data_IF_546304553386
#
_entry.id   IF_546304553386
#
_cell.length_a   1.000
_cell.length_b   1.000
_cell.length_c   1.000
_cell.angle_alpha   90.00
_cell.angle_beta   90.00
_cell.angle_gamma   90.00
#
_symmetry.space_group_name_H-M   'P 1'
#
loop_
_entity.id
_entity.type
_entity.pdbx_description
1 polymer ?
#
# COMPACT_ATOMS: atom_id res chain seq x y z
N UNK A 1 -27.08 -13.52 -6.15
CA UNK A 1 -27.12 -13.94 -7.12
C UNK A 1 -28.58 -12.91 -7.45
N UNK A 2 -28.45 -12.12 -8.75
CA UNK A 2 -29.15 -11.49 -8.95
C UNK A 2 -30.92 -12.09 -9.74
N UNK A 3 -31.56 -12.04 -9.88
CA UNK A 3 -32.62 -12.31 -10.21
C UNK A 3 -32.98 -13.05 -11.55
N UNK A 4 -31.75 -12.34 -12.64
CA UNK A 4 -31.93 -13.25 -13.96
C UNK A 4 -30.23 -14.26 -14.08
N UNK A 5 -30.03 -14.63 -12.84
CA UNK A 5 -28.76 -15.03 -12.64
C UNK A 5 -27.31 -15.23 -13.08
N UNK A 6 -27.30 -13.91 -13.64
CA UNK A 6 -26.05 -13.41 -13.84
C UNK A 6 -25.05 -12.87 -12.56
N UNK A 7 -23.87 -13.55 -12.45
CA UNK A 7 -23.24 -12.64 -11.44
C UNK A 7 -22.48 -11.43 -12.16
N UNK A 8 -23.13 -10.42 -11.85
CA UNK A 8 -22.90 -9.42 -12.27
C UNK A 8 -21.94 -8.61 -11.30
N UNK A 9 -21.42 -9.29 -10.17
CA UNK A 9 -20.24 -8.44 -9.29
C UNK A 9 -18.98 -8.80 -9.83
N UNK A 10 -18.06 -7.30 -10.48
CA UNK A 10 -16.98 -7.65 -10.10
C UNK A 10 -16.08 -8.83 -9.24
N UNK A 11 -14.79 -8.69 -9.47
CA UNK A 11 -14.05 -9.54 -9.00
C UNK A 11 -13.86 -8.79 -7.58
N UNK A 12 -14.62 -9.65 -6.26
CA UNK A 12 -14.78 -9.20 -4.79
C UNK A 12 -13.17 -9.24 -4.42
N UNK A 13 -12.61 -8.51 -3.44
CA UNK A 13 -11.49 -9.02 -2.53
C UNK A 13 -11.74 -10.12 -1.94
N UNK A 14 -11.39 -11.48 -2.27
CA UNK A 14 -11.34 -12.35 -1.33
C UNK A 14 -12.07 -13.54 -2.55
N UNK A 15 -12.79 -12.80 -3.36
CA UNK A 15 -13.29 -14.51 -4.57
C UNK A 15 -12.45 -15.10 -5.28
N UNK A 16 -12.83 -16.09 -5.45
CA UNK A 16 -12.15 -17.21 -6.38
C UNK A 16 -10.54 -17.88 -5.64
N UNK A 17 -9.77 -18.77 -6.33
CA UNK A 17 -8.64 -18.85 -5.95
C UNK A 17 -7.62 -18.04 -5.71
N UNK A 18 -7.14 -18.19 -4.97
CA UNK A 18 -5.79 -16.58 -4.89
C UNK A 18 -5.16 -17.13 -5.61
N UNK A 19 -4.17 -16.17 -6.55
CA UNK A 19 -3.41 -16.37 -8.05
C UNK A 19 -2.28 -16.46 -7.01
N UNK A 20 -1.44 -17.91 -7.58
CA UNK A 20 -0.18 -18.22 -7.20
C UNK A 20 0.56 -17.69 -7.87
N UNK A 21 2.04 -17.44 -6.74
CA UNK A 21 3.02 -16.17 -7.47
C UNK A 21 3.75 -16.95 -9.16
N UNK A 22 4.45 -16.33 -9.02
CA UNK A 22 5.42 -16.28 -10.81
C UNK A 22 6.14 -17.65 -10.51
N UNK A 23 6.87 -17.45 -9.82
CA UNK A 23 7.75 -18.73 -9.23
C UNK A 23 7.26 -20.10 -9.14
N UNK A 24 5.62 -20.37 -8.71
CA UNK A 24 5.51 -21.68 -7.85
C UNK A 24 4.64 -21.79 -9.52
N UNK A 25 3.96 -20.62 -10.79
CA UNK A 25 3.54 -20.98 -11.95
C UNK A 25 4.54 -21.74 -12.99
N UNK A 26 5.94 -21.32 -12.54
CA UNK A 26 7.08 -21.63 -13.84
C UNK A 26 7.25 -23.02 -12.85
N UNK A 27 7.77 -23.55 -11.85
CA UNK A 27 7.71 -24.92 -10.48
C UNK A 27 6.77 -25.69 -11.05
N UNK A 28 5.84 -25.30 -11.13
CA UNK A 28 4.31 -26.29 -11.89
C UNK A 28 4.12 -26.37 -13.49
N UNK A 29 5.02 -25.88 -14.20
CA UNK A 29 4.59 -25.77 -15.38
C UNK A 29 3.80 -25.54 -15.74
N UNK A 30 3.41 -24.42 -15.09
CA UNK A 30 2.02 -23.05 -15.57
C UNK A 30 0.72 -24.07 -16.27
N UNK A 31 0.47 -24.49 -15.37
CA UNK A 31 -0.90 -25.71 -15.77
C UNK A 31 -2.21 -25.01 -15.73
N UNK A 32 -1.98 -23.54 -15.65
CA UNK A 32 -3.19 -22.61 -16.08
C UNK A 32 -3.25 -22.26 -17.86
N UNK A 33 -1.96 -22.68 -18.39
CA UNK A 33 -1.49 -22.31 -19.88
C UNK A 33 -1.87 -20.80 -20.40
N UNK A 34 -2.31 -20.26 -19.65
CA UNK A 34 -1.73 -18.53 -19.83
C UNK A 34 -0.43 -17.99 -20.26
N UNK A 35 -0.15 -17.39 -21.01
CA UNK A 35 0.95 -16.80 -21.22
C UNK A 35 1.55 -16.13 -20.12
N UNK A 36 2.78 -16.75 -19.45
CA UNK A 36 3.48 -16.11 -18.31
C UNK A 36 3.97 -14.76 -18.31
N UNK A 37 3.85 -13.70 -18.04
CA UNK A 37 4.82 -12.51 -18.67
C UNK A 37 5.48 -12.84 -17.21
N UNK A 38 6.83 -13.11 -17.81
CA UNK A 38 7.98 -13.76 -17.06
C UNK A 38 9.22 -12.76 -17.31
N UNK A 39 9.28 -11.58 -16.97
CA UNK A 39 10.37 -10.64 -16.69
C UNK A 39 11.79 -11.25 -16.52
N UNK A 40 12.03 -11.51 -17.31
CA UNK A 40 13.40 -12.44 -17.27
C UNK A 40 14.90 -11.05 -17.86
N UNK A 41 15.72 -10.60 -17.33
CA UNK A 41 16.26 -9.42 -17.14
C UNK A 41 17.78 -10.41 -17.84
N UNK A 42 17.58 -10.52 -18.86
CA UNK A 42 18.57 -11.37 -19.76
C UNK A 42 19.84 -9.94 -20.18
N UNK A 43 19.67 -8.96 -20.14
CA UNK A 43 20.99 -8.70 -20.37
C UNK A 43 21.28 -7.28 -19.04
N UNK A 44 22.05 -7.47 -17.78
CA UNK A 44 22.09 -6.61 -16.93
C UNK A 44 22.79 -5.48 -17.00
N UNK A 45 23.97 -5.65 -18.28
CA UNK A 45 24.94 -4.92 -18.84
C UNK A 45 24.52 -3.09 -18.93
N UNK A 46 22.85 -3.20 -19.88
CA UNK A 46 23.19 -1.88 -20.44
C UNK A 46 21.66 -1.16 -20.03
N UNK A 47 20.67 -1.41 -18.91
CA UNK A 47 20.50 -1.59 -17.58
C UNK A 47 20.54 0.40 -17.21
N UNK A 48 20.03 1.34 -18.07
CA UNK A 48 20.10 2.65 -17.80
C UNK A 48 18.88 2.12 -16.94
N UNK A 49 19.48 2.84 -15.91
CA UNK A 49 18.38 2.59 -14.34
C UNK A 49 17.01 3.81 -14.63
N UNK A 50 15.62 2.79 -14.80
CA UNK A 50 14.64 3.53 -14.89
C UNK A 50 14.72 5.15 -13.45
N UNK A 51 14.72 6.16 -13.96
CA UNK A 51 14.78 7.26 -13.23
C UNK A 51 13.44 7.14 -12.50
N UNK A 52 13.53 7.54 -11.05
CA UNK A 52 12.10 7.49 -10.08
C UNK A 52 11.44 8.88 -10.70
N UNK A 53 10.20 8.82 -10.96
CA UNK A 53 9.25 9.49 -11.46
C UNK A 53 9.08 10.40 -10.26
N UNK A 54 9.43 11.55 -10.51
CA UNK A 54 9.20 12.94 -9.84
C UNK A 54 8.11 13.10 -8.93
N UNK A 55 7.78 12.72 -7.67
CA UNK A 55 6.73 12.67 -6.37
C UNK A 55 5.99 13.84 -6.43
N UNK A 56 4.41 13.57 -6.75
CA UNK A 56 3.75 15.07 -7.06
C UNK A 56 4.39 15.97 -5.02
N UNK A 57 4.04 17.45 -5.69
CA UNK A 57 4.49 18.41 -4.37
C UNK A 57 3.69 18.39 -3.25
N UNK A 58 2.53 17.75 -3.33
CA UNK A 58 1.20 17.65 -2.27
C UNK A 58 1.48 16.39 -1.19
N UNK A 59 2.63 15.68 -1.75
CA UNK A 59 3.67 14.64 -1.08
C UNK A 59 4.44 15.37 0.13
N UNK A 60 5.06 16.27 -0.17
CA UNK A 60 5.67 16.80 0.83
C UNK A 60 5.30 18.47 0.94
N UNK A 61 3.79 18.80 1.05
CA UNK A 61 3.29 19.48 1.71
C UNK A 61 3.19 20.08 2.91
N UNK A 62 3.50 21.13 4.01
CA UNK A 62 3.59 21.67 5.10
C UNK A 62 2.26 21.82 5.57
N UNK A 63 2.06 20.80 6.95
CA UNK A 63 1.10 20.36 7.52
C UNK A 63 1.07 22.21 8.32
N UNK A 64 -0.35 22.17 8.49
CA UNK A 64 -0.89 23.09 9.75
C UNK A 64 0.09 23.80 11.03
N UNK A 65 0.62 22.56 11.26
CA UNK A 65 1.57 22.46 12.79
C UNK A 65 2.85 22.41 12.50
N UNK A 66 3.12 23.00 10.72
CA UNK A 66 4.64 23.01 10.71
C UNK A 66 5.24 22.21 10.44
N UNK A 67 4.79 21.18 10.63
CA UNK A 67 5.50 19.26 10.32
C UNK A 67 5.22 19.79 8.90
N UNK A 68 6.34 18.20 7.63
CA UNK A 68 6.53 18.14 6.64
C UNK A 68 5.68 16.58 6.36
N UNK A 69 4.72 16.70 5.16
CA UNK A 69 3.72 15.17 5.22
C UNK A 69 4.95 13.85 5.08
N UNK A 70 4.78 12.93 5.64
CA UNK A 70 5.57 12.01 5.77
C UNK A 70 5.67 10.87 4.11
N UNK A 71 4.81 11.41 3.07
CA UNK A 71 4.44 10.77 2.64
C UNK A 71 5.41 10.84 1.44
N UNK A 72 5.76 11.97 1.17
CA UNK A 72 7.50 11.64 0.41
C UNK A 72 8.45 10.77 0.51
N UNK A 73 8.40 10.25 1.56
CA UNK A 73 9.32 9.56 2.24
C UNK A 73 8.90 8.12 2.10
N UNK A 74 7.84 8.13 2.20
CA UNK A 74 7.22 6.53 1.67
C UNK A 74 6.87 6.50 0.48
N UNK A 75 6.60 7.15 -0.42
CA UNK A 75 6.61 7.00 -1.87
C UNK A 75 7.93 6.83 -2.36
N UNK A 76 9.42 7.37 -1.93
CA UNK A 76 10.62 6.88 -2.35
C UNK A 76 11.17 5.21 -1.59
N UNK A 77 10.66 5.23 -0.63
CA UNK A 77 11.24 4.05 0.21
C UNK A 77 10.52 3.07 -0.81
N UNK A 78 8.86 2.95 -1.19
CA UNK A 78 8.19 2.05 -1.57
C UNK A 78 8.43 1.90 -3.09
N UNK A 79 9.16 2.79 -3.58
CA UNK A 79 9.54 2.87 -5.48
C UNK A 79 10.93 2.38 -5.13
N UNK A 80 11.56 2.66 -4.66
CA UNK A 80 12.64 1.69 -4.55
C UNK A 80 13.03 0.06 -4.28
N UNK A 81 11.75 -0.28 -2.83
CA UNK A 81 11.89 -1.52 -2.82
C UNK A 81 11.00 -1.80 -4.20
N UNK A 82 10.26 -1.30 -5.15
CA UNK A 82 10.04 -2.25 -6.19
C UNK A 82 11.13 -2.25 -7.06
N UNK A 83 11.81 -1.17 -7.44
CA UNK A 83 12.75 -0.58 -8.20
C UNK A 83 13.79 -2.21 -7.80
N UNK A 84 14.53 -2.32 -7.06
CA UNK A 84 14.97 -3.70 -6.37
C UNK A 84 14.66 -4.75 -7.07
N UNK A 85 13.43 -5.32 -6.89
CA UNK A 85 12.65 -6.30 -7.62
C UNK A 85 11.97 -6.20 -8.99
N UNK A 86 13.16 -5.02 -10.13
CA UNK A 86 12.19 -4.86 -11.02
C UNK A 86 11.05 -4.79 -11.63
N UNK A 87 10.34 -4.15 -10.53
CA UNK A 87 8.84 -4.15 -10.70
C UNK A 87 8.18 -2.89 -10.55
N UNK A 88 9.22 -1.22 -10.71
CA UNK A 88 9.09 -0.13 -10.54
C UNK A 88 7.61 0.64 -11.79
N UNK A 89 8.64 -0.43 -13.19
CA UNK A 89 7.57 -0.04 -14.22
C UNK A 89 6.35 -0.29 -14.11
N UNK A 90 6.05 -0.94 -13.33
CA UNK A 90 4.75 -2.23 -13.72
C UNK A 90 3.27 -1.64 -12.52
N UNK A 91 4.03 -0.43 -11.59
CA UNK A 91 3.18 -0.06 -10.73
C UNK A 91 2.93 1.45 -11.00
N UNK A 92 1.88 2.19 -11.10
CA UNK A 92 1.64 3.61 -11.91
C UNK A 92 1.95 4.16 -10.90
N UNK A 93 2.67 5.86 -11.03
CA UNK A 93 2.97 6.64 -9.92
C UNK A 93 1.79 7.02 -9.34
N UNK A 94 0.74 7.27 -10.12
CA UNK A 94 -0.36 7.34 -9.29
C UNK A 94 -1.11 6.41 -8.32
N UNK A 95 -0.73 5.21 -8.54
CA UNK A 95 -0.73 3.94 -7.33
C UNK A 95 0.42 3.90 -6.10
N UNK A 96 1.21 4.53 -6.39
CA UNK A 96 2.02 4.73 -5.31
C UNK A 96 1.96 6.00 -4.62
N UNK A 97 1.24 7.15 -5.07
CA UNK A 97 1.35 8.61 -4.73
C UNK A 97 0.25 8.24 -3.64
N UNK A 98 -0.68 7.59 -4.04
CA UNK A 98 -2.23 7.36 -3.48
C UNK A 98 -1.95 6.51 -2.24
N UNK A 99 -1.18 5.21 -2.43
CA UNK A 99 -0.37 4.53 -1.78
C UNK A 99 0.31 5.25 -0.05
N UNK A 100 1.38 6.63 -0.81
CA UNK A 100 2.25 6.72 0.41
C UNK A 100 1.32 7.96 0.74
N UNK A 101 0.44 8.55 0.36
CA UNK A 101 -0.75 9.32 1.09
C UNK A 101 -1.15 9.20 2.10
N UNK A 102 -2.35 8.15 1.59
CA UNK A 102 -3.19 7.10 2.67
C UNK A 102 -2.30 7.07 3.96
N UNK A 103 -1.19 6.08 3.62
CA UNK A 103 -0.21 5.81 4.32
C UNK A 103 0.10 7.15 5.77
N UNK A 104 0.40 7.92 5.37
CA UNK A 104 0.80 9.49 6.01
C UNK A 104 -0.36 10.22 6.52
N UNK A 105 -1.39 10.18 5.97
CA UNK A 105 -2.69 10.26 6.74
C UNK A 105 -3.13 9.53 7.88
N UNK A 106 -3.07 7.97 7.70
CA UNK A 106 -2.91 6.99 8.69
C UNK A 106 -2.30 7.55 9.89
N UNK A 107 -1.00 7.23 9.97
CA UNK A 107 0.19 8.37 10.78
C UNK A 107 -0.49 9.17 11.62
N UNK A 108 -0.77 10.15 10.73
CA UNK A 108 -1.27 11.59 11.63
C UNK A 108 -2.54 11.13 12.24
N UNK A 109 -3.44 10.04 11.61
CA UNK A 109 -4.60 10.01 12.71
C UNK A 109 -4.60 8.86 14.08
N UNK A 110 -3.19 8.45 14.07
CA UNK A 110 -2.91 7.55 14.85
C UNK A 110 -2.30 8.45 16.10
N UNK A 111 -1.34 9.69 15.58
CA UNK A 111 -0.76 10.69 16.39
C UNK A 111 -1.93 11.56 17.08
N UNK A 112 -2.95 11.95 16.41
CA UNK A 112 -4.00 12.84 16.73
C UNK A 112 -4.85 11.97 18.11
N UNK A 113 -4.58 10.74 17.38
CA UNK A 113 -5.73 9.50 19.13
C UNK A 113 -5.09 9.83 20.01
N UNK A 114 -3.35 9.96 19.93
CA UNK A 114 -2.65 9.69 21.03
C UNK A 114 -2.74 11.18 22.17
N UNK A 115 -2.55 11.85 21.26
CA UNK A 115 -2.85 13.44 21.36
C UNK A 115 -4.09 13.99 22.07
N UNK A 116 -5.09 13.58 21.84
CA UNK A 116 -6.52 13.48 21.93
C UNK A 116 -7.72 12.84 22.86
N UNK A 117 -6.98 11.56 22.40
CA UNK A 117 -7.62 10.41 23.43
C UNK A 117 -8.41 9.57 21.80
N UNK A 118 -8.79 8.74 22.33
CA UNK A 118 -10.08 7.85 21.71
C UNK A 118 -11.60 8.04 21.56
N UNK A 119 -12.13 8.43 22.50
CA UNK A 119 -13.41 9.03 22.89
C UNK A 119 -13.57 10.22 22.71
N UNK A 120 -14.29 10.95 22.59
CA UNK A 120 -14.79 12.25 22.43
C UNK A 120 -16.27 12.78 23.49
N UNK A 121 -16.93 13.54 23.13
CA UNK A 121 -18.57 13.83 23.83
C UNK A 121 -19.11 14.26 22.18
N UNK A 122 -20.50 13.33 22.46
CA UNK A 122 -21.14 14.40 21.06
C UNK A 122 -21.50 15.99 21.47
N UNK A 123 -21.83 16.66 20.67
CA UNK A 123 -21.51 18.20 21.05
C UNK A 123 -22.74 18.37 21.49
N UNK A 124 -24.23 17.49 21.25
CA UNK A 124 -25.03 18.05 21.80
C UNK A 124 -26.04 17.29 23.34
N UNK A 125 -24.90 15.86 23.09
CA UNK A 125 -26.13 15.54 24.40
C UNK A 125 -25.05 14.60 25.40
N UNK A 126 -23.66 15.32 24.87
CA UNK A 126 -23.11 15.06 26.25
C UNK A 126 -22.52 13.86 26.42
N UNK A 127 -23.09 12.32 25.94
CA UNK A 127 -22.37 11.25 25.67
C UNK A 127 -21.28 10.65 25.24
N UNK A 128 -20.49 9.96 25.61
CA UNK A 128 -19.22 9.19 25.12
C UNK A 128 -19.75 8.67 23.47
N UNK A 129 -18.41 9.04 22.99
CA UNK A 129 -18.60 8.90 21.33
C UNK A 129 -16.77 8.12 21.12
N UNK A 130 -16.99 7.82 20.25
CA UNK A 130 -15.50 7.51 19.28
C UNK A 130 -15.04 8.76 18.82
N UNK A 131 -13.93 9.65 18.85
CA UNK A 131 -12.95 10.42 18.53
C UNK A 131 -13.29 10.24 16.84
N UNK A 132 -13.22 11.48 15.96
CA UNK A 132 -13.28 11.62 14.58
C UNK A 132 -12.28 11.28 14.10
N UNK A 133 -11.60 10.96 14.81
CA UNK A 133 -9.64 10.66 14.22
C UNK A 133 -9.59 8.83 13.98
N UNK A 134 -10.20 8.45 15.24
CA UNK A 134 -10.37 6.93 15.17
C UNK A 134 -11.27 6.15 13.33
N UNK A 135 -12.48 7.27 13.73
CA UNK A 135 -13.47 6.81 12.34
C UNK A 135 -12.22 7.35 11.15
N UNK A 136 -11.99 8.46 10.46
CA UNK A 136 -10.99 8.63 9.83
C UNK A 136 -9.56 7.65 9.65
N UNK A 137 -8.72 7.19 11.04
CA UNK A 137 -7.96 6.08 11.34
C UNK A 137 -7.95 4.99 10.82
N UNK A 138 -9.48 4.67 10.83
CA UNK A 138 -9.75 3.19 10.20
C UNK A 138 -10.18 3.18 8.23
N UNK A 139 -10.77 4.28 8.33
CA UNK A 139 -10.63 4.52 6.65
C UNK A 139 -9.16 4.34 6.02
N UNK A 140 -8.51 5.71 6.40
CA UNK A 140 -6.94 5.28 5.93
C UNK A 140 -6.33 3.88 6.10
N UNK A 141 -6.44 3.17 7.16
CA UNK A 141 -5.77 1.57 7.42
C UNK A 141 -6.57 0.50 6.09
N UNK A 142 -7.91 0.72 5.88
CA UNK A 142 -8.53 0.02 4.89
C UNK A 142 -7.87 0.28 3.36
N UNK A 143 -7.98 1.61 3.47
CA UNK A 143 -7.53 2.30 2.06
C UNK A 143 -6.32 1.90 1.61
N UNK A 144 -4.90 2.02 2.78
CA UNK A 144 -3.71 1.71 2.87
C UNK A 144 -3.39 -0.01 2.54
N UNK A 145 -4.22 -0.82 3.48
CA UNK A 145 -4.28 -1.97 3.09
C UNK A 145 -4.61 -2.82 1.71
N UNK A 146 -5.92 -1.87 0.98
CA UNK A 146 -6.08 -2.09 0.11
C UNK A 146 -5.38 -1.50 -1.57
N UNK A 147 -4.75 -0.82 -1.60
CA UNK A 147 -3.95 0.05 -2.40
C UNK A 147 -2.69 -1.01 -2.06
N UNK A 148 -1.78 -1.58 -0.53
CA UNK A 148 -0.68 -2.36 -0.63
C UNK A 148 -0.47 -3.71 -1.44
N UNK A 149 -2.40 -4.20 -1.38
CA UNK A 149 -2.20 -5.58 -1.71
C UNK A 149 -2.48 -5.35 -3.45
N UNK A 150 -2.87 -4.21 -3.81
CA UNK A 150 -2.85 -4.15 -5.42
C UNK A 150 -1.21 -4.37 -5.88
N UNK A 151 -0.36 -3.34 -4.92
CA UNK A 151 1.12 -3.34 -5.43
C UNK A 151 1.57 -4.84 -4.76
N UNK A 152 1.12 -5.43 -4.08
CA UNK A 152 1.76 -6.68 -3.65
C UNK A 152 1.55 -7.74 -4.41
N UNK A 153 0.22 -7.54 -5.13
CA UNK A 153 0.05 -8.47 -6.15
C UNK A 153 0.69 -8.54 -7.38
N UNK A 154 0.67 -6.92 -7.62
CA UNK A 154 1.83 -6.79 -8.82
C UNK A 154 2.98 -7.58 -8.84
N UNK A 155 3.69 -7.25 -8.01
CA UNK A 155 5.35 -7.86 -7.32
C UNK A 155 4.74 -9.25 -7.33
N UNK A 156 4.06 -9.86 -6.79
CA UNK A 156 3.69 -11.44 -6.34
C UNK A 156 3.80 -12.08 -8.13
N UNK A 157 3.17 -11.50 -8.44
CA UNK A 157 2.69 -11.94 -10.29
C UNK A 157 3.93 -11.51 -11.03
N UNK A 158 4.67 -11.01 -11.11
CA UNK A 158 6.18 -10.83 -11.84
C UNK A 158 7.18 -10.51 -11.48
N UNK A 159 7.52 -11.10 -10.24
CA UNK A 159 8.84 -10.86 -9.57
C UNK A 159 8.94 -12.60 -9.44
N UNK A 160 10.58 -13.29 -9.96
CA UNK A 160 11.07 -14.25 -9.84
C UNK A 160 11.64 -14.70 -8.55
N UNK A 161 11.57 -13.53 -8.19
CA UNK A 161 12.03 -13.67 -6.49
C UNK A 161 11.42 -13.95 -5.61
N UNK A 162 11.42 -15.27 -4.73
CA UNK A 162 10.47 -15.57 -3.31
C UNK A 162 10.98 -14.45 -2.60
N UNK A 163 9.97 -13.66 -1.61
CA UNK A 163 10.06 -12.83 -0.98
C UNK A 163 9.91 -13.24 0.66
N UNK A 164 11.43 -12.82 1.20
CA UNK A 164 11.51 -13.45 2.84
C UNK A 164 11.84 -12.53 3.71
N UNK A 165 11.91 -11.51 3.26
CA UNK A 165 12.13 -10.30 4.02
C UNK A 165 11.46 -9.03 4.91
N UNK A 166 11.79 -7.56 4.98
CA UNK A 166 10.96 -6.38 4.97
C UNK A 166 10.46 -6.36 3.79
N UNK A 167 9.10 -5.13 4.78
CA UNK A 167 8.10 -4.66 3.05
C UNK A 167 7.79 -3.17 3.56
N UNK A 168 7.37 -2.27 2.48
CA UNK A 168 7.15 -1.26 3.06
C UNK A 168 6.17 -0.95 3.87
N UNK A 169 4.97 -2.15 3.74
CA UNK A 169 4.19 -2.01 4.60
C UNK A 169 4.54 -2.59 6.02
N UNK A 170 5.20 -3.16 6.15
CA UNK A 170 6.00 -3.79 7.61
C UNK A 170 6.96 -1.92 8.39
N UNK A 171 7.38 -1.26 7.46
CA UNK A 171 7.97 0.00 7.89
C UNK A 171 6.80 0.79 8.23
N UNK A 172 5.80 0.66 7.49
CA UNK A 172 4.41 1.38 7.79
C UNK A 172 4.11 0.81 9.21
N UNK A 173 3.86 0.11 10.12
CA UNK A 173 3.64 -0.55 10.54
C UNK A 173 4.77 -0.49 11.93
N UNK A 174 5.95 -0.27 11.59
CA UNK A 174 7.25 0.10 12.88
C UNK A 174 6.85 1.55 13.43
N UNK A 175 6.71 2.55 12.21
CA UNK A 175 6.37 3.91 12.41
C UNK A 175 5.42 3.73 13.16
N UNK A 176 4.43 2.79 12.81
CA UNK A 176 3.00 3.63 13.88
C UNK A 176 3.45 3.14 15.49
N UNK A 177 4.65 1.86 15.53
CA UNK A 177 4.81 1.60 16.86
C UNK A 177 5.69 2.63 17.45
N UNK A 178 6.28 3.24 16.58
CA UNK A 178 7.41 4.13 17.08
C UNK A 178 6.60 5.48 17.26
N UNK A 179 5.99 5.86 16.67
CA UNK A 179 4.74 6.94 17.15
C UNK A 179 4.39 6.68 18.37
N UNK A 180 4.07 5.47 18.90
CA UNK A 180 3.80 5.25 20.16
C UNK A 180 4.61 5.30 21.52
N UNK A 181 5.81 5.27 20.88
CA UNK A 181 6.87 5.06 22.07
C UNK A 181 7.32 6.47 22.48
N UNK A 182 6.26 7.70 22.19
CA UNK A 182 7.23 8.70 22.17
C UNK A 182 6.31 9.06 23.75
N UNK A 183 6.96 8.36 24.94
CA UNK A 183 7.19 9.27 26.35
C UNK A 183 8.25 8.32 27.12
#
# INVERSE_FOLDING_TARGET
MAKDGTNRGGARIGAGAKKKALAEKIAEGNPGGRPLTVMEFQNTADLKGEEMPEPNKMLEAVQKDGKTLVAGEVYKDTWKWLHERGCSSLVSPQLLERYAMSVARWIQCEEAITEYGFLAKHPTTGNAIQSPYVAMGQNYMTQTNRLWFEIFQIVKENSLSEYTGNNPQDNVMERLLTARKGK
#
